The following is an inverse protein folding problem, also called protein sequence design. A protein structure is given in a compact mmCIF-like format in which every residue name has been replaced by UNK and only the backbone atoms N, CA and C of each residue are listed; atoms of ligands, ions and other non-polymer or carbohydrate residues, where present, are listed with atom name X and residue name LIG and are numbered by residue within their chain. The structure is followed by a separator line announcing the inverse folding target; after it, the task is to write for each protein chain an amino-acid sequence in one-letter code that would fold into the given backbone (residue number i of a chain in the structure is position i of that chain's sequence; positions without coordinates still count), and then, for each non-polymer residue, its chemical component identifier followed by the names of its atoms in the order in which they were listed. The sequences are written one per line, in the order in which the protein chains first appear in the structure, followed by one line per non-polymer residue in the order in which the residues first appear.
data_IF_914139966977
#
_entry.id   IF_914139966977
#
_cell.length_a   1.000
_cell.length_b   1.000
_cell.length_c   1.000
_cell.angle_alpha   90.00
_cell.angle_beta   90.00
_cell.angle_gamma   90.00
#
_symmetry.space_group_name_H-M   'P 1'
#
loop_
_entity.id
_entity.type
_entity.pdbx_description
1 polymer ?
#
# COMPACT_ATOMS: atom_id res chain seq x y z
N UNK A 1 16.93 17.27 -9.87
CA UNK A 1 17.80 16.19 -9.90
C UNK A 1 18.28 15.18 -8.51
N UNK A 2 18.01 14.38 -8.24
CA UNK A 2 18.61 13.31 -7.02
C UNK A 2 19.78 13.95 -6.76
N UNK A 3 20.32 14.55 -5.66
CA UNK A 3 21.91 15.14 -5.22
C UNK A 3 22.33 13.81 -5.59
N UNK A 4 23.65 14.39 -6.01
CA UNK A 4 24.87 13.12 -6.20
C UNK A 4 25.75 13.21 -4.52
N UNK A 5 25.97 11.82 -4.38
CA UNK A 5 27.52 11.93 -3.15
C UNK A 5 28.47 12.04 -3.63
N UNK A 6 29.38 13.02 -2.67
CA UNK A 6 30.41 13.75 -3.77
C UNK A 6 31.83 12.84 -3.35
N UNK A 7 31.57 12.01 -2.39
CA UNK A 7 32.54 10.91 -2.17
C UNK A 7 32.39 9.46 -3.06
N UNK A 8 31.03 9.12 -2.77
CA UNK A 8 31.00 7.91 -3.90
C UNK A 8 30.65 8.15 -5.31
N UNK A 9 30.01 9.06 -5.81
CA UNK A 9 29.51 9.33 -6.81
C UNK A 9 27.96 8.85 -7.30
N UNK A 10 27.28 7.98 -6.17
CA UNK A 10 25.93 7.87 -5.85
C UNK A 10 25.11 8.78 -5.85
N UNK A 11 23.67 8.42 -6.38
CA UNK A 11 22.35 9.12 -6.44
C UNK A 11 21.87 9.07 -5.04
N UNK A 12 21.74 9.95 -3.87
CA UNK A 12 21.13 9.57 -2.88
C UNK A 12 19.74 9.53 -2.27
N UNK A 13 19.21 8.92 -3.49
CA UNK A 13 17.90 8.01 -3.60
C UNK A 13 17.09 7.16 -4.75
N UNK A 14 16.50 6.75 -4.40
CA UNK A 14 15.62 5.83 -5.63
C UNK A 14 14.66 7.03 -6.41
N UNK A 15 14.71 5.90 -8.13
CA UNK A 15 14.27 6.90 -8.57
C UNK A 15 13.26 7.13 -8.81
N UNK A 16 13.02 8.24 -9.88
CA UNK A 16 11.04 8.84 -9.96
C UNK A 16 10.68 7.80 -10.65
N UNK A 17 10.96 6.98 -11.53
CA UNK A 17 10.43 5.54 -12.26
C UNK A 17 10.67 4.72 -10.39
N UNK A 18 11.67 4.30 -9.81
CA UNK A 18 11.33 3.36 -8.78
C UNK A 18 10.24 3.63 -7.82
N UNK A 19 10.20 5.12 -7.49
CA UNK A 19 9.09 5.63 -6.09
C UNK A 19 7.91 5.20 -6.89
N UNK A 20 7.52 5.81 -7.90
CA UNK A 20 6.63 5.88 -8.74
C UNK A 20 6.21 4.25 -9.10
N UNK A 21 6.89 2.84 -9.01
CA UNK A 21 6.70 1.61 -9.36
C UNK A 21 5.91 1.09 -7.57
N UNK A 22 6.52 2.25 -6.46
CA UNK A 22 6.91 1.50 -4.98
C UNK A 22 5.63 2.06 -4.87
N UNK A 23 4.92 3.30 -5.28
CA UNK A 23 3.88 3.88 -5.02
C UNK A 23 2.73 2.68 -5.54
N UNK A 24 2.75 2.40 -6.89
CA UNK A 24 1.81 1.41 -7.84
C UNK A 24 1.43 0.02 -7.00
N UNK A 25 2.50 -0.45 -6.69
CA UNK A 25 2.79 -1.99 -5.87
C UNK A 25 1.64 -1.58 -4.46
N UNK A 26 1.62 -0.71 -3.76
CA UNK A 26 1.74 -0.30 -2.65
C UNK A 26 -0.34 -0.05 -2.68
N UNK A 27 -0.65 0.67 -3.67
CA UNK A 27 -2.04 1.28 -4.54
C UNK A 27 -2.74 -0.07 -4.83
N UNK A 28 -2.11 -1.12 -5.74
CA UNK A 28 -2.56 -2.24 -6.41
C UNK A 28 -2.43 -3.40 -4.97
N UNK A 29 -2.00 -3.06 -3.78
CA UNK A 29 -1.85 -3.98 -2.35
C UNK A 29 -3.01 -3.75 -1.87
N UNK A 30 -3.45 -2.46 -2.04
CA UNK A 30 -4.80 -1.88 -1.18
C UNK A 30 -5.90 -2.16 -2.04
N UNK A 31 -5.87 -2.11 -3.04
CA UNK A 31 -7.04 -2.37 -3.92
C UNK A 31 -7.33 -4.18 -3.84
N UNK A 32 -6.07 -4.94 -3.63
CA UNK A 32 -6.35 -6.42 -3.03
C UNK A 32 -7.33 -6.54 -1.58
N UNK A 33 -6.83 -5.86 -0.83
CA UNK A 33 -7.57 -6.01 0.30
C UNK A 33 -8.83 -5.14 0.43
N UNK A 34 -9.32 -4.35 -0.04
CA UNK A 34 -10.81 -3.96 0.08
C UNK A 34 -11.38 -4.41 -1.18
N UNK A 35 -10.93 -5.94 -2.05
CA UNK A 35 -11.39 -7.18 -2.70
C UNK A 35 -12.34 -8.21 -2.18
N UNK A 36 -11.05 -7.93 -0.89
CA UNK A 36 -11.07 -9.18 0.33
C UNK A 36 -12.68 -9.58 1.03
N UNK A 37 -13.23 -10.51 0.96
CA UNK A 37 -14.26 -10.33 2.06
C UNK A 37 -13.76 -10.17 3.25
N UNK A 38 -14.79 -10.04 4.32
CA UNK A 38 -14.80 -9.78 6.13
C UNK A 38 -13.95 -10.82 7.02
N UNK A 39 -14.20 -12.20 5.91
CA UNK A 39 -14.01 -13.34 6.70
C UNK A 39 -12.22 -13.73 6.03
N UNK A 40 -12.30 -13.36 5.13
CA UNK A 40 -11.11 -13.31 4.97
C UNK A 40 -9.98 -12.18 5.43
N UNK A 41 -10.73 -10.96 5.42
CA UNK A 41 -9.58 -10.24 5.66
C UNK A 41 -9.07 -10.05 7.07
N UNK A 42 -10.21 -10.85 8.07
CA UNK A 42 -9.91 -10.70 9.02
C UNK A 42 -8.89 -12.16 9.94
N UNK A 43 -8.56 -12.66 8.59
CA UNK A 43 -7.01 -13.43 8.61
C UNK A 43 -5.82 -13.32 8.60
N UNK A 44 -5.92 -11.74 8.09
CA UNK A 44 -4.62 -11.09 7.20
C UNK A 44 -3.89 -10.69 8.70
N UNK A 45 -3.06 -10.37 9.05
CA UNK A 45 -2.01 -9.51 9.94
C UNK A 45 -1.96 -7.63 9.61
N UNK A 46 -3.23 -7.52 9.27
CA UNK A 46 -3.55 -6.18 9.05
C UNK A 46 -3.63 -4.93 10.02
N UNK A 47 -2.78 -3.70 9.99
CA UNK A 47 -2.77 -2.69 11.28
C UNK A 47 -4.09 -2.52 11.64
N UNK A 48 -4.60 -2.19 12.75
CA UNK A 48 -6.23 -1.59 13.02
C UNK A 48 -5.96 0.03 12.96
N UNK A 49 -5.09 0.57 12.43
CA UNK A 49 -5.27 1.49 11.60
C UNK A 49 -5.58 1.72 10.38
N UNK A 50 -5.41 0.89 9.65
CA UNK A 50 -5.90 0.46 8.31
C UNK A 50 -7.35 0.33 8.40
N UNK A 51 -8.44 -0.52 9.10
CA UNK A 51 -8.77 -1.23 9.09
C UNK A 51 -10.20 -0.78 8.32
N UNK A 52 -10.29 1.00 8.73
CA UNK A 52 -11.70 1.86 8.84
C UNK A 52 -11.57 2.60 7.68
N UNK A 53 -9.85 2.36 7.13
CA UNK A 53 -9.72 3.07 5.61
C UNK A 53 -10.27 1.84 4.88
N UNK A 54 -10.09 0.33 4.68
CA UNK A 54 -10.48 -0.54 3.99
C UNK A 54 -12.05 -0.48 3.65
N UNK A 55 -13.00 -0.40 5.34
CA UNK A 55 -14.28 -0.21 5.24
C UNK A 55 -14.32 0.88 4.75
N UNK A 56 -14.01 1.83 4.77
CA UNK A 56 -14.86 2.92 3.89
C UNK A 56 -14.61 2.63 2.61
N UNK A 57 -13.76 2.31 2.01
CA UNK A 57 -13.59 2.13 0.17
C UNK A 57 -14.30 0.90 0.23
N UNK A 58 -14.62 -0.22 0.74
CA UNK A 58 -15.57 -0.84 0.38
C UNK A 58 -17.03 -0.50 0.28
N UNK A 59 -17.47 0.52 1.15
CA UNK A 59 -18.98 1.44 1.17
C UNK A 59 -19.22 2.42 0.27
N UNK A 60 -17.67 3.06 -0.68
CA UNK A 60 -18.40 3.92 -1.41
C UNK A 60 -18.73 3.35 -2.59
N UNK A 61 -19.38 3.33 -3.05
CA UNK A 61 -20.13 3.46 -4.41
C UNK A 61 -19.67 4.11 -5.80
N UNK A 62 -19.65 5.65 -5.56
CA UNK A 62 -18.75 6.17 -6.34
C UNK A 62 -17.59 5.83 -7.14
N UNK A 63 -16.96 5.44 -8.16
CA UNK A 63 -15.87 5.12 -8.89
C UNK A 63 -14.50 6.47 -8.47
N UNK A 64 -15.02 7.34 -8.73
CA UNK A 64 -14.28 8.65 -8.24
C UNK A 64 -14.02 8.59 -6.69
N UNK A 65 -14.79 8.66 -5.92
CA UNK A 65 -14.53 8.91 -4.68
C UNK A 65 -13.84 7.37 -4.29
N UNK A 66 -14.18 6.12 -4.54
CA UNK A 66 -13.79 5.16 -4.06
C UNK A 66 -11.80 5.39 -4.47
N UNK A 67 -11.66 5.58 -5.66
CA UNK A 67 -9.97 5.52 -6.35
C UNK A 67 -9.47 6.64 -5.19
N UNK A 68 -10.32 7.79 -4.61
CA UNK A 68 -9.41 8.66 -3.74
C UNK A 68 -9.44 8.56 -2.83
N UNK A 69 -10.56 7.47 -1.85
CA UNK A 69 -9.73 6.42 -0.85
C UNK A 69 -9.23 6.02 -1.03
N UNK A 70 -8.91 4.85 -2.10
CA UNK A 70 -8.20 4.04 -1.95
C UNK A 70 -6.40 4.66 -2.27
N UNK A 71 -6.53 5.50 -2.78
CA UNK A 71 -4.95 6.52 -2.97
C UNK A 71 -5.09 6.97 -1.14
N UNK A 72 -5.63 7.08 -0.75
CA UNK A 72 -5.79 8.01 0.55
C UNK A 72 -5.30 6.50 1.69
N UNK A 73 -5.93 5.34 1.98
CA UNK A 73 -5.41 4.19 1.67
C UNK A 73 -3.83 3.63 1.64
N UNK A 74 -3.39 3.75 0.28
CA UNK A 74 -2.48 3.29 0.04
C UNK A 74 -1.58 4.45 0.83
N UNK A 75 -1.53 5.57 1.21
CA UNK A 75 -0.69 6.76 1.55
C UNK A 75 -0.62 6.14 3.16
N UNK A 76 -1.41 5.73 3.91
CA UNK A 76 -1.65 5.32 5.20
C UNK A 76 -0.19 4.44 5.18
N UNK A 77 -0.61 3.05 4.23
CA UNK A 77 -0.18 1.97 4.14
C UNK A 77 1.34 2.55 3.97
N UNK A 78 1.87 3.03 2.87
CA UNK A 78 3.28 3.78 2.71
C UNK A 78 4.08 4.47 3.92
N UNK A 79 3.03 4.60 5.25
CA UNK A 79 3.47 4.97 6.54
C UNK A 79 3.90 4.35 7.53
N UNK A 80 3.19 2.91 7.31
CA UNK A 80 3.48 1.55 8.08
C UNK A 80 4.96 0.93 7.51
N UNK A 81 5.70 0.14 8.50
CA UNK A 81 7.04 -0.32 8.07
C UNK A 81 7.24 -1.62 7.44
N UNK A 82 8.34 -1.43 6.25
CA UNK A 82 8.64 -2.35 5.33
C UNK A 82 8.05 -4.23 5.88
N UNK A 83 8.28 -4.52 7.28
CA UNK A 83 7.85 -5.59 7.69
C UNK A 83 6.36 -6.05 7.88
N UNK A 84 5.61 -5.40 7.82
CA UNK A 84 4.09 -5.30 7.75
C UNK A 84 3.51 -5.05 6.57
N UNK A 85 3.86 -4.29 5.96
CA UNK A 85 3.71 -4.94 4.19
C UNK A 85 4.14 -5.87 3.51
N UNK A 86 5.21 -6.23 4.09
CA UNK A 86 5.76 -7.93 3.97
C UNK A 86 4.74 -8.85 4.47
N UNK A 87 4.62 -8.90 5.36
CA UNK A 87 3.37 -10.04 6.67
C UNK A 87 2.26 -9.79 5.61
N UNK A 88 1.24 -8.77 5.38
CA UNK A 88 0.54 -8.52 4.46
C UNK A 88 0.58 -9.35 3.22
N UNK A 89 1.58 -9.58 2.36
CA UNK A 89 1.76 -9.58 1.21
C UNK A 89 2.29 -11.36 1.03
N UNK A 90 2.67 -11.77 2.10
CA UNK A 90 2.99 -13.55 2.32
C UNK A 90 1.34 -13.85 2.79
N UNK A 91 0.76 -13.47 3.79
CA UNK A 91 -0.57 -13.68 4.33
C UNK A 91 -1.66 -13.68 2.91
N UNK A 92 -1.37 -12.49 2.09
CA UNK A 92 -2.45 -12.79 0.62
C UNK A 92 -1.76 -13.73 -0.04
N UNK A 93 -0.52 -14.01 -0.31
CA UNK A 93 0.44 -14.87 -1.10
C UNK A 93 -0.30 -15.97 -1.14
N UNK A 94 -0.31 -16.75 0.63
CA UNK A 94 -0.60 -18.39 1.32
C UNK A 94 -2.10 -18.52 0.96
N UNK A 95 -3.11 -17.31 1.11
CA UNK A 95 -4.26 -17.81 0.54
C UNK A 95 -4.69 -17.80 -0.91
N UNK A 96 -4.09 -17.58 -2.17
CA UNK A 96 -4.18 -17.84 -3.14
C UNK A 96 -3.50 -18.90 -3.68
#
# INVERSE_FOLDING_TARGET
MRGRDEDTGEFRGASRSQQRREALEIFDLGEKLVALTPAQLAKLPVPESLIPHIEESKRITSHIAHKRQLAFLAKHMRREDDETLAAIRDALDAMT
#
